data_IF_656977774221
#
_entry.id   IF_656977774221
#
_cell.length_a   1.000
_cell.length_b   1.000
_cell.length_c   1.000
_cell.angle_alpha   90.00
_cell.angle_beta   90.00
_cell.angle_gamma   90.00
#
_symmetry.space_group_name_H-M   'P 1'
#
loop_
_entity.id
_entity.type
_entity.pdbx_description
1 polymer ?
#
# COMPACT_ATOMS: atom_id res chain seq x y z
N UNK A 1 8.34 14.20 -0.23
CA UNK A 1 8.14 14.48 0.85
C UNK A 1 6.17 14.81 0.52
N UNK A 2 5.33 13.94 1.67
CA UNK A 2 3.67 14.02 1.52
C UNK A 2 2.88 14.69 2.34
N UNK A 3 1.61 15.19 1.98
CA UNK A 3 0.77 15.71 2.88
C UNK A 3 -0.52 15.31 2.46
N UNK A 4 -1.43 15.63 3.98
CA UNK A 4 -2.13 15.26 3.87
C UNK A 4 -3.44 16.33 4.06
N UNK A 5 -4.28 16.51 3.34
CA UNK A 5 -5.02 17.69 3.36
C UNK A 5 -6.78 17.08 3.57
N UNK A 6 -7.28 17.77 4.67
CA UNK A 6 -8.41 17.49 5.11
C UNK A 6 -9.46 18.82 5.06
N UNK A 7 -10.66 18.32 4.15
CA UNK A 7 -11.64 19.63 4.10
C UNK A 7 -12.13 19.56 5.52
N UNK A 8 -12.41 20.32 6.88
CA UNK A 8 -13.26 20.42 7.63
C UNK A 8 -14.58 20.51 7.35
N UNK A 9 -15.51 19.58 7.63
CA UNK A 9 -17.12 20.73 7.39
C UNK A 9 -17.07 21.88 8.36
N UNK A 10 -17.54 23.10 7.58
CA UNK A 10 -17.98 23.75 8.10
C UNK A 10 -18.92 23.64 9.22
N UNK A 11 -18.64 23.55 10.35
CA UNK A 11 -20.36 24.03 11.38
C UNK A 11 -20.30 25.44 11.10
N UNK A 12 -22.12 25.51 10.63
CA UNK A 12 -22.75 26.48 10.43
C UNK A 12 -22.75 27.46 11.15
N UNK A 13 -21.42 27.70 12.14
CA UNK A 13 -21.57 29.02 13.08
C UNK A 13 -20.11 29.77 13.04
N UNK A 14 -20.72 31.00 12.48
CA UNK A 14 -19.09 31.90 12.11
C UNK A 14 -18.28 32.01 11.33
N UNK A 15 -18.63 32.92 10.49
CA UNK A 15 -17.44 33.44 9.47
C UNK A 15 -16.38 34.04 10.98
N UNK A 16 -15.02 33.86 11.04
CA UNK A 16 -14.46 33.98 11.80
C UNK A 16 -14.35 35.98 11.00
N UNK A 17 -13.98 36.97 12.31
CA UNK A 17 -14.66 37.93 12.28
C UNK A 17 -13.02 38.72 11.67
N UNK A 18 -12.91 39.38 10.21
CA UNK A 18 -12.34 40.09 10.26
C UNK A 18 -10.52 39.93 9.94
N UNK A 19 -10.17 39.56 9.61
CA UNK A 19 -8.85 38.46 9.36
C UNK A 19 -8.54 39.01 8.50
N UNK A 20 -7.60 39.78 8.26
CA UNK A 20 -6.75 40.37 7.03
C UNK A 20 -6.22 39.00 5.98
N UNK A 21 -6.77 38.90 4.64
CA UNK A 21 -6.01 37.85 4.41
C UNK A 21 -4.58 37.72 3.73
N UNK A 22 -4.09 36.45 3.77
CA UNK A 22 -2.37 36.61 4.19
C UNK A 22 -2.18 36.59 2.32
N UNK A 23 -2.90 36.30 1.63
CA UNK A 23 -2.78 36.40 0.25
C UNK A 23 -4.25 35.68 -0.72
N UNK A 24 -3.73 35.64 -2.32
CA UNK A 24 -4.59 35.11 -3.13
C UNK A 24 -4.80 33.66 -2.98
N UNK A 25 -5.34 32.95 -3.46
CA UNK A 25 -5.33 31.27 -3.99
C UNK A 25 -6.11 31.49 -5.09
N UNK A 26 -5.64 30.43 -5.72
CA UNK A 26 -6.51 29.44 -7.26
C UNK A 26 -6.55 28.25 -6.58
N UNK A 27 -7.55 27.43 -7.22
CA UNK A 27 -7.11 26.13 -7.17
C UNK A 27 -7.88 25.88 -8.45
N UNK A 28 -6.87 24.78 -9.25
CA UNK A 28 -6.94 24.35 -10.57
C UNK A 28 -7.39 22.75 -10.74
N UNK A 29 -8.03 22.30 -11.84
CA UNK A 29 -8.28 21.07 -11.82
C UNK A 29 -7.20 20.83 -13.41
N UNK A 30 -6.21 19.89 -13.06
CA UNK A 30 -4.87 19.29 -14.32
C UNK A 30 -5.47 18.59 -14.75
N UNK A 31 -5.30 17.34 -15.78
CA UNK A 31 -5.25 16.55 -16.41
C UNK A 31 -3.75 16.10 -17.04
N UNK A 32 -2.90 15.72 -16.44
CA UNK A 32 -1.94 15.01 -17.19
C UNK A 32 -1.63 13.63 -17.51
N UNK A 33 -0.22 13.46 -17.57
CA UNK A 33 0.41 12.00 -17.95
C UNK A 33 -0.24 11.00 -16.74
N UNK A 34 -0.35 11.60 -15.54
CA UNK A 34 -0.67 10.94 -13.90
C UNK A 34 -2.12 10.90 -13.75
N UNK A 35 -2.63 11.71 -14.50
CA UNK A 35 -4.18 11.67 -14.92
C UNK A 35 -4.94 12.95 -13.70
N UNK A 36 -6.28 12.90 -13.49
CA UNK A 36 -6.96 14.25 -13.20
C UNK A 36 -6.48 14.76 -11.74
N UNK A 37 -5.86 15.54 -11.56
CA UNK A 37 -5.53 16.13 -10.19
C UNK A 37 -5.99 17.51 -9.74
N UNK A 38 -5.87 18.28 -8.15
CA UNK A 38 -6.62 19.41 -8.19
C UNK A 38 -4.88 20.01 -8.10
N UNK A 39 -4.34 21.32 -8.07
CA UNK A 39 -3.71 22.20 -7.67
C UNK A 39 -4.11 23.57 -6.97
N UNK A 40 -4.10 23.32 -5.75
CA UNK A 40 -4.17 24.42 -4.86
C UNK A 40 -2.86 25.60 -4.71
N UNK A 41 -3.04 26.43 -4.90
CA UNK A 41 -1.73 27.50 -5.22
C UNK A 41 -2.15 28.55 -4.69
N UNK A 42 -0.66 29.15 -3.79
CA UNK A 42 -1.63 30.34 -2.35
C UNK A 42 -0.53 31.38 -2.81
N UNK A 43 -0.79 32.63 -3.19
CA UNK A 43 -0.05 33.31 -3.40
C UNK A 43 1.28 33.74 -1.90
N UNK A 44 2.43 34.19 -2.25
CA UNK A 44 3.39 34.21 -1.35
C UNK A 44 4.46 34.98 -2.13
N UNK A 45 4.19 36.60 -1.04
CA UNK A 45 4.85 37.86 -1.92
C UNK A 45 5.28 37.53 -3.90
N UNK A 46 5.93 37.45 -4.13
CA UNK A 46 6.68 37.44 -5.50
C UNK A 46 6.37 36.18 -6.26
N UNK A 47 6.33 35.00 -5.76
CA UNK A 47 5.68 33.54 -6.31
C UNK A 47 4.48 32.90 -5.36
N UNK A 48 4.44 31.86 -6.05
CA UNK A 48 3.00 30.69 -5.53
C UNK A 48 3.39 29.71 -5.21
N UNK A 49 3.28 29.28 -3.92
CA UNK A 49 3.28 28.28 -3.45
C UNK A 49 2.34 26.86 -3.30
N UNK A 50 2.27 25.82 -3.04
CA UNK A 50 1.02 24.78 -2.79
C UNK A 50 1.23 23.79 -3.17
N UNK A 51 0.15 22.80 -3.41
CA UNK A 51 0.51 21.34 -3.24
C UNK A 51 -0.76 20.91 -4.60
N UNK A 52 -0.06 19.71 -4.85
CA UNK A 52 -0.99 18.74 -6.35
C UNK A 52 -1.02 18.33 -5.60
N UNK A 53 -2.15 17.76 -5.30
CA UNK A 53 -3.15 17.14 -4.57
C UNK A 53 -4.13 16.06 -5.39
N UNK A 54 -3.49 14.73 -5.19
CA UNK A 54 -3.98 13.55 -5.61
C UNK A 54 -5.68 13.11 -5.66
N UNK A 55 -6.45 13.67 -6.48
CA UNK A 55 -7.80 13.25 -6.92
C UNK A 55 -8.29 14.67 -7.22
N UNK A 56 -9.64 14.74 -7.49
CA UNK A 56 -10.27 15.63 -8.49
C UNK A 56 -11.23 16.53 -7.20
N UNK A 57 -11.01 16.30 -5.87
CA UNK A 57 -11.92 16.90 -5.37
C UNK A 57 -10.84 16.97 -3.42
N UNK A 58 -11.66 18.23 -2.56
CA UNK A 58 -10.68 18.22 -1.66
C UNK A 58 -11.41 17.19 -0.67
N UNK A 59 -12.40 16.48 -0.65
CA UNK A 59 -13.06 15.79 -0.28
C UNK A 59 -12.49 14.55 0.37
N UNK A 60 -12.76 13.55 1.39
CA UNK A 60 -12.33 12.24 1.30
C UNK A 60 -10.57 12.22 2.07
N UNK A 61 -9.91 13.64 2.02
CA UNK A 61 -8.79 13.87 3.39
C UNK A 61 -7.96 13.16 1.95
N UNK A 62 -7.82 13.49 0.45
CA UNK A 62 -6.65 13.27 -0.42
C UNK A 62 -5.21 13.90 0.10
N UNK A 63 -3.92 12.76 -0.22
CA UNK A 63 -3.00 12.52 -0.35
C UNK A 63 -2.50 14.27 -1.33
N UNK A 64 -0.99 14.89 -0.75
CA UNK A 64 -0.77 16.05 -1.98
C UNK A 64 0.76 15.59 -1.77
N UNK A 65 1.49 16.88 -3.05
CA UNK A 65 2.79 16.68 -3.11
C UNK A 65 3.13 18.40 -2.87
N UNK A 66 3.97 18.88 -2.27
CA UNK A 66 4.53 20.06 -2.30
C UNK A 66 4.94 20.89 -3.73
N UNK A 67 4.29 21.80 -4.44
CA UNK A 67 4.66 21.80 -5.81
C UNK A 67 6.05 22.96 -5.17
N UNK A 68 7.27 23.31 -6.79
CA UNK A 68 8.03 24.17 -6.91
C UNK A 68 7.38 25.51 -6.40
N UNK A 69 8.39 26.54 -6.43
CA UNK A 69 7.32 27.82 -6.52
C UNK A 69 7.00 28.22 -8.04
N UNK A 70 5.81 29.23 -8.46
CA UNK A 70 5.55 29.35 -9.66
C UNK A 70 5.79 30.77 -10.34
N UNK A 71 5.19 31.15 -10.91
CA UNK A 71 5.25 32.56 -11.66
C UNK A 71 3.59 33.35 -10.70
N UNK A 72 3.72 34.28 -10.20
CA UNK A 72 2.33 35.07 -10.08
C UNK A 72 0.87 35.18 -10.85
N UNK A 73 1.72 34.88 -11.99
CA UNK A 73 0.60 35.17 -13.31
C UNK A 73 -0.54 34.18 -13.42
N UNK A 74 0.01 32.73 -12.94
CA UNK A 74 -1.01 31.74 -12.19
C UNK A 74 -1.99 32.21 -11.69
N UNK A 75 -2.80 33.07 -11.27
CA UNK A 75 -3.78 33.45 -10.02
C UNK A 75 -4.94 34.28 -11.03
N UNK A 76 -4.50 34.60 -12.09
CA UNK A 76 -5.06 35.37 -13.34
C UNK A 76 -4.97 34.85 -14.14
N UNK A 77 -4.74 33.37 -14.85
CA UNK A 77 -4.37 32.49 -15.78
C UNK A 77 -4.44 31.13 -15.70
N UNK A 78 -5.57 30.43 -16.56
CA UNK A 78 -5.96 29.28 -16.18
C UNK A 78 -4.94 28.42 -17.27
N UNK A 79 -4.39 28.64 -18.30
CA UNK A 79 -3.73 27.93 -19.30
C UNK A 79 -4.95 26.85 -19.64
N UNK A 80 -3.99 25.59 -19.69
CA UNK A 80 -5.07 24.37 -19.97
C UNK A 80 -6.00 23.46 -18.94
N UNK A 81 -5.71 24.34 -17.39
CA UNK A 81 -6.45 24.14 -16.50
C UNK A 81 -7.58 24.50 -16.28
N UNK A 82 -8.73 23.93 -15.63
CA UNK A 82 -10.06 24.16 -15.12
C UNK A 82 -9.88 24.88 -13.68
N UNK A 83 -10.59 26.04 -13.84
CA UNK A 83 -10.44 26.72 -13.04
C UNK A 83 -11.65 26.17 -11.42
N UNK A 84 -11.19 25.41 -10.97
CA UNK A 84 -12.44 24.98 -10.02
C UNK A 84 -12.87 26.46 -8.84
N UNK A 85 -12.15 27.10 -8.01
CA UNK A 85 -12.19 28.23 -6.93
C UNK A 85 -11.12 28.85 -7.23
N UNK A 86 -11.59 30.23 -6.71
CA UNK A 86 -10.48 31.22 -6.20
C UNK A 86 -10.75 32.14 -5.35
N UNK A 87 -9.67 33.10 -4.84
CA UNK A 87 -10.28 34.10 -3.40
C UNK A 87 -8.97 34.51 -3.06
N UNK A 88 -9.31 34.90 -1.91
CA UNK A 88 -8.21 34.55 -0.73
C UNK A 88 -8.12 33.70 0.44
N UNK A 89 -6.89 33.52 1.19
CA UNK A 89 -6.49 32.93 2.00
C UNK A 89 -5.85 33.37 3.57
N UNK A 90 -6.71 32.66 4.49
CA UNK A 90 -5.61 33.26 5.59
C UNK A 90 -5.26 32.24 6.25
N UNK A 91 -3.53 31.64 6.96
CA UNK A 91 -3.63 30.64 8.11
C UNK A 91 -3.89 31.06 9.30
N UNK A 92 -5.04 30.20 9.62
CA UNK A 92 -5.48 29.84 11.06
C UNK A 92 -4.71 29.61 12.04
N UNK A 93 -3.92 28.15 11.61
CA UNK A 93 -3.03 27.97 12.49
C UNK A 93 -1.55 27.67 11.60
N UNK A 94 0.11 27.88 11.76
CA UNK A 94 1.28 27.87 11.10
C UNK A 94 2.17 27.10 12.08
N UNK A 95 2.32 26.24 11.40
CA UNK A 95 3.82 25.26 11.98
C UNK A 95 4.77 24.41 10.91
N UNK A 96 5.16 23.84 11.32
CA UNK A 96 6.49 22.82 10.96
C UNK A 96 5.64 21.55 9.61
N UNK A 97 4.76 21.31 10.73
CA UNK A 97 3.90 20.27 10.40
C UNK A 97 2.92 19.87 9.67
N UNK A 98 2.32 21.52 9.38
CA UNK A 98 1.34 21.55 8.98
C UNK A 98 0.30 22.91 9.19
N UNK A 99 -0.89 22.92 9.38
CA UNK A 99 -1.60 24.07 9.67
C UNK A 99 -3.06 24.41 9.24
N UNK A 100 -3.47 24.97 9.59
CA UNK A 100 -5.28 25.20 9.54
C UNK A 100 -5.41 26.45 8.08
N UNK A 101 -5.65 26.38 7.06
CA UNK A 101 -6.37 27.19 5.69
C UNK A 101 -7.63 27.63 5.91
N UNK A 102 -7.86 29.10 5.97
CA UNK A 102 -8.93 29.44 5.42
C UNK A 102 -9.10 29.46 4.48
N UNK A 103 -10.20 29.08 3.16
CA UNK A 103 -10.37 29.45 2.08
C UNK A 103 -11.65 30.87 1.77
N UNK A 104 -11.17 31.45 1.20
CA UNK A 104 -12.38 32.23 1.23
C UNK A 104 -12.68 32.26 -0.27
N UNK A 105 -13.32 31.82 -0.91
CA UNK A 105 -13.88 31.47 -2.27
C UNK A 105 -15.29 31.59 -3.14
N UNK A 106 -15.16 31.54 -4.21
CA UNK A 106 -16.52 31.62 -4.63
C UNK A 106 -17.65 30.86 -4.11
N UNK A 107 -17.12 29.53 -3.75
CA UNK A 107 -18.13 28.60 -3.34
C UNK A 107 -18.28 28.43 -1.90
N UNK A 108 -17.95 29.55 -0.94
CA UNK A 108 -17.86 29.98 0.34
C UNK A 108 -16.43 29.60 1.12
N UNK A 109 -16.71 29.61 2.60
CA UNK A 109 -15.29 29.43 2.93
C UNK A 109 -15.05 27.80 3.19
N UNK A 110 -13.93 27.46 2.86
CA UNK A 110 -13.70 26.66 3.44
C UNK A 110 -12.32 26.03 4.22
N UNK A 111 -12.36 25.43 5.09
CA UNK A 111 -11.26 25.30 6.29
C UNK A 111 -10.74 23.79 5.90
N UNK A 112 -9.34 24.47 5.47
CA UNK A 112 -8.70 22.77 4.70
C UNK A 112 -7.35 22.53 6.18
N UNK A 113 -7.50 21.65 6.99
CA UNK A 113 -6.10 21.12 7.55
C UNK A 113 -5.07 20.23 6.99
N UNK A 114 -3.91 20.92 6.79
CA UNK A 114 -2.98 20.45 6.15
C UNK A 114 -1.99 19.87 7.06
N UNK A 115 -1.48 18.46 6.59
CA UNK A 115 -0.82 17.85 7.83
C UNK A 115 0.41 17.19 7.20
N UNK A 116 1.90 17.55 7.37
CA UNK A 116 2.76 17.07 6.59
C UNK A 116 3.00 15.55 7.07
N UNK A 117 2.87 14.66 6.22
CA UNK A 117 3.47 13.15 6.85
C UNK A 117 4.67 12.62 6.24
N UNK A 118 5.47 12.64 7.22
CA UNK A 118 7.06 11.77 7.43
C UNK A 118 7.05 10.58 6.19
N UNK A 119 7.75 10.71 4.93
CA UNK A 119 7.56 9.53 4.34
C UNK A 119 8.69 8.11 4.99
N UNK A 120 8.85 7.24 3.87
CA UNK A 120 10.30 6.48 4.50
C UNK A 120 11.27 6.95 4.34
N UNK A 121 12.55 6.88 5.73
CA UNK A 121 13.67 7.32 5.71
C UNK A 121 14.40 6.79 4.32
N UNK A 122 15.03 7.91 3.72
CA UNK A 122 16.12 7.36 2.07
C UNK A 122 16.63 6.41 2.00
N UNK A 123 17.39 5.75 3.20
CA UNK A 123 17.76 4.42 3.20
C UNK A 123 16.62 3.42 2.59
N UNK A 124 15.38 3.66 3.16
CA UNK A 124 14.55 2.54 3.32
C UNK A 124 14.18 2.84 1.71
N UNK A 125 13.25 3.71 1.51
CA UNK A 125 13.29 4.59 0.11
C UNK A 125 13.94 3.95 -1.26
N UNK A 126 15.33 3.73 -0.97
CA UNK A 126 16.20 3.58 -2.06
C UNK A 126 16.66 1.72 -1.72
N UNK A 127 16.24 1.26 -0.53
CA UNK A 127 16.27 -0.38 -0.46
C UNK A 127 14.91 -0.64 -1.51
N UNK A 128 13.84 -0.44 -0.89
CA UNK A 128 12.22 -0.64 -2.02
C UNK A 128 12.36 -0.44 -3.53
N UNK A 129 12.99 1.08 -3.82
CA UNK A 129 13.25 1.15 -5.70
C UNK A 129 14.43 0.10 -6.07
N UNK A 130 15.59 -0.09 -5.63
CA UNK A 130 16.80 -1.36 -5.46
C UNK A 130 16.20 -2.33 -6.20
N UNK A 131 14.61 -2.97 -4.64
CA UNK A 131 14.30 -4.25 -4.80
C UNK A 131 13.08 -4.57 -6.11
N UNK A 132 12.46 -3.52 -6.11
CA UNK A 132 11.78 -3.47 -7.28
C UNK A 132 12.36 -3.54 -8.59
N UNK A 133 13.36 -2.65 -8.64
CA UNK A 133 14.12 -2.61 -10.30
C UNK A 133 14.90 -4.14 -10.61
N UNK A 134 14.99 -5.05 -9.51
CA UNK A 134 15.69 -5.95 -9.51
C UNK A 134 14.61 -7.10 -9.98
N UNK A 135 13.96 -6.85 -9.62
CA UNK A 135 12.48 -7.89 -10.05
C UNK A 135 11.51 -7.20 -11.03
N UNK A 136 11.97 -6.16 -12.27
CA UNK A 136 11.97 -5.27 -12.95
C UNK A 136 10.15 -4.71 -13.04
N UNK A 137 9.52 -4.46 -11.62
CA UNK A 137 8.63 -4.22 -11.51
C UNK A 137 8.13 -2.78 -11.32
N UNK A 138 7.38 -1.77 -11.94
CA UNK A 138 7.07 -0.57 -11.65
C UNK A 138 6.79 -0.15 -10.07
N UNK A 139 7.30 1.59 -10.10
CA UNK A 139 7.22 1.77 -8.64
C UNK A 139 5.75 1.41 -8.00
N UNK A 140 4.50 2.10 -8.75
CA UNK A 140 3.38 2.05 -9.14
C UNK A 140 2.77 0.05 -8.45
N UNK A 141 3.42 -0.68 -8.49
CA UNK A 141 3.03 -2.05 -8.24
C UNK A 141 3.31 -2.48 -6.69
N UNK A 142 4.25 -0.93 -6.25
CA UNK A 142 5.37 -1.34 -4.99
C UNK A 142 3.86 -1.82 -3.51
N UNK A 143 3.27 -1.22 -3.55
CA UNK A 143 2.01 -1.03 -2.90
C UNK A 143 1.23 -2.27 -2.38
N UNK A 144 1.54 -3.24 -3.81
CA UNK A 144 0.73 -4.57 -3.87
C UNK A 144 1.39 -5.03 -3.31
N UNK A 145 2.58 -5.10 -3.95
CA UNK A 145 3.60 -6.29 -3.72
C UNK A 145 4.02 -6.11 -2.16
N UNK A 146 4.22 -4.94 -1.48
CA UNK A 146 4.28 -5.05 0.25
C UNK A 146 2.45 -6.13 0.55
N UNK A 147 1.50 -5.66 0.29
CA UNK A 147 0.50 -6.13 0.63
C UNK A 147 0.60 -8.02 0.35
N UNK A 148 0.70 -8.27 -0.26
CA UNK A 148 0.57 -9.74 -0.96
C UNK A 148 2.39 -10.41 -0.09
N UNK A 149 3.49 -9.43 -0.06
CA UNK A 149 4.27 -10.03 0.61
C UNK A 149 3.46 -10.09 2.48
N UNK A 150 3.07 -9.12 2.62
CA UNK A 150 2.43 -9.46 4.49
C UNK A 150 1.94 -10.51 4.28
N UNK A 151 0.64 -10.82 3.51
CA UNK A 151 -0.12 -11.66 3.72
C UNK A 151 0.63 -13.33 3.60
N UNK A 152 1.43 -13.36 2.59
CA UNK A 152 2.09 -14.61 2.10
C UNK A 152 2.45 -15.09 3.78
N UNK A 153 3.54 -14.01 4.65
CA UNK A 153 4.63 -14.17 5.94
C UNK A 153 3.04 -14.36 6.87
N UNK A 154 2.21 -13.68 6.81
CA UNK A 154 0.89 -14.25 8.04
C UNK A 154 0.59 -15.52 7.54
N UNK A 155 0.08 -15.80 5.91
CA UNK A 155 -0.17 -17.21 6.04
C UNK A 155 0.94 -18.26 6.19
N UNK A 156 2.05 -17.83 6.34
CA UNK A 156 3.06 -19.07 6.68
C UNK A 156 3.77 -18.92 7.95
N UNK A 157 3.07 -17.75 9.01
CA UNK A 157 2.99 -18.48 10.60
C UNK A 157 2.02 -18.79 10.72
N UNK A 158 0.97 -18.43 10.42
CA UNK A 158 -0.59 -19.23 10.79
C UNK A 158 -0.10 -20.82 10.51
N UNK A 159 -0.33 -21.14 9.25
CA UNK A 159 0.18 -22.90 8.71
C UNK A 159 1.03 -23.31 10.02
N UNK A 160 2.75 -22.22 10.28
CA UNK A 160 3.72 -22.99 11.29
C UNK A 160 2.85 -23.21 12.54
N UNK A 161 2.16 -22.05 13.26
CA UNK A 161 1.82 -22.70 14.20
C UNK A 161 0.62 -23.32 14.29
N UNK A 162 -0.32 -23.66 12.96
CA UNK A 162 -1.32 -24.49 13.04
C UNK A 162 -0.92 -26.20 13.02
N UNK A 163 0.45 -26.53 12.35
CA UNK A 163 1.33 -27.29 12.57
C UNK A 163 2.04 -27.88 13.70
N UNK A 164 2.20 -26.50 14.06
CA UNK A 164 3.34 -26.69 15.49
C UNK A 164 2.01 -27.04 16.71
N UNK A 165 0.81 -26.58 16.98
CA UNK A 165 -0.38 -26.84 17.94
C UNK A 165 -0.39 -28.66 17.79
N UNK A 166 -0.65 -29.27 15.85
CA UNK A 166 -0.36 -30.24 15.61
C UNK A 166 -0.06 -31.45 16.12
N UNK A 167 1.24 -31.30 16.30
CA UNK A 167 2.56 -32.05 16.14
C UNK A 167 2.73 -31.95 17.97
N UNK A 168 2.74 -30.69 18.72
CA UNK A 168 3.44 -30.80 20.17
C UNK A 168 2.05 -30.54 21.27
N UNK A 169 1.07 -30.18 20.61
CA UNK A 169 0.17 -30.08 21.27
C UNK A 169 -0.26 -29.12 22.46
N UNK A 170 -0.28 -29.24 23.57
CA UNK A 170 -0.08 -28.24 25.08
C UNK A 170 1.34 -27.85 25.03
N UNK A 171 2.21 -28.20 24.71
CA UNK A 171 3.51 -28.33 24.47
C UNK A 171 3.50 -26.91 23.47
N UNK A 172 2.95 -26.54 22.96
CA UNK A 172 3.47 -25.56 21.86
C UNK A 172 2.69 -23.94 22.32
N UNK A 173 3.80 -23.76 22.51
CA UNK A 173 3.31 -21.73 23.16
C UNK A 173 3.61 -21.43 21.58
N UNK A 174 2.16 -20.77 20.95
CA UNK A 174 1.82 -19.67 19.89
C UNK A 174 2.57 -18.66 20.07
N UNK A 175 2.16 -18.81 21.45
CA UNK A 175 2.80 -16.61 21.60
C UNK A 175 4.44 -16.59 21.70
N UNK A 176 4.88 -17.62 22.30
CA UNK A 176 6.46 -17.80 22.11
C UNK A 176 7.09 -17.72 20.51
N UNK A 177 6.46 -18.36 19.43
CA UNK A 177 6.65 -18.50 18.49
C UNK A 177 6.53 -17.55 17.72
N UNK A 178 5.57 -16.93 17.90
CA UNK A 178 4.69 -15.92 16.96
C UNK A 178 5.90 -14.45 17.01
N UNK A 179 6.59 -14.63 18.72
CA UNK A 179 7.56 -13.71 18.93
C UNK A 179 8.30 -13.85 18.10
N UNK A 180 9.21 -15.06 18.03
CA UNK A 180 10.27 -15.49 17.48
C UNK A 180 10.12 -15.21 16.19
N UNK A 181 9.12 -15.05 15.26
CA UNK A 181 9.06 -15.65 13.89
C UNK A 181 8.84 -13.92 13.54
N UNK A 182 8.88 -13.00 14.61
CA UNK A 182 8.56 -11.62 13.57
C UNK A 182 9.69 -11.06 13.27
N UNK A 183 11.13 -11.65 14.59
CA UNK A 183 12.36 -11.08 13.81
C UNK A 183 13.28 -11.60 12.11
N UNK A 184 12.79 -12.64 12.08
CA UNK A 184 12.78 -13.81 10.37
C UNK A 184 11.96 -12.93 9.69
N UNK A 185 12.88 -13.35 7.93
CA UNK A 185 12.51 -12.73 6.86
C UNK A 185 11.74 -13.90 6.50
N UNK A 186 11.39 -13.74 5.28
CA UNK A 186 9.94 -14.80 4.83
C UNK A 186 10.29 -16.05 4.96
N UNK A 187 11.82 -16.24 3.90
CA UNK A 187 12.53 -17.44 3.12
C UNK A 187 12.75 -18.00 4.85
N UNK A 188 13.20 -17.49 5.54
CA UNK A 188 13.68 -18.56 7.02
C UNK A 188 12.23 -19.12 7.73
N UNK A 189 11.23 -18.14 7.56
CA UNK A 189 10.12 -18.52 8.00
C UNK A 189 9.45 -19.67 7.46
N UNK A 190 9.67 -19.55 5.77
CA UNK A 190 9.59 -21.32 5.24
C UNK A 190 10.54 -21.97 5.24
N UNK A 191 11.72 -21.72 5.63
CA UNK A 191 12.87 -22.65 6.25
C UNK A 191 12.25 -23.51 7.65
N UNK A 192 11.71 -22.81 8.74
CA UNK A 192 11.09 -23.62 9.77
C UNK A 192 9.74 -23.85 9.32
N UNK A 193 8.79 -23.50 8.62
CA UNK A 193 7.63 -23.77 8.22
C UNK A 193 8.05 -25.72 7.57
N UNK A 194 9.05 -25.55 6.66
CA UNK A 194 9.51 -26.74 6.24
C UNK A 194 9.74 -27.86 7.35
N UNK A 195 10.39 -27.51 8.22
CA UNK A 195 10.83 -28.44 9.00
C UNK A 195 9.61 -28.91 9.92
N UNK A 196 8.59 -28.32 9.87
CA UNK A 196 7.76 -28.51 10.85
C UNK A 196 6.63 -29.27 10.19
N UNK A 197 6.63 -29.13 8.81
CA UNK A 197 6.09 -30.02 7.63
C UNK A 197 6.24 -31.76 7.68
N UNK A 198 7.72 -31.41 7.34
CA UNK A 198 8.48 -32.80 7.64
C UNK A 198 7.70 -33.94 8.24
N UNK A 199 7.77 -32.97 10.23
CA UNK A 199 7.72 -33.64 10.99
C UNK A 199 6.36 -33.87 10.91
N UNK A 200 5.14 -33.38 10.38
CA UNK A 200 4.09 -33.49 10.09
C UNK A 200 3.47 -35.27 9.31
N UNK A 201 4.45 -34.89 7.82
CA UNK A 201 4.64 -35.85 7.68
C UNK A 201 4.79 -37.38 7.48
N UNK A 202 5.50 -37.16 8.86
CA UNK A 202 6.56 -38.36 9.34
C UNK A 202 5.20 -38.97 10.63
N UNK A 203 4.56 -37.89 11.24
CA UNK A 203 3.99 -38.38 12.12
C UNK A 203 2.55 -39.01 11.71
N UNK A 204 2.57 -38.25 10.71
CA UNK A 204 0.72 -38.80 10.05
C UNK A 204 1.31 -38.49 7.89
N UNK A 205 1.97 -39.71 7.88
CA UNK A 205 2.26 -39.71 6.27
C UNK A 205 0.96 -39.61 5.82
N UNK A 206 1.05 -38.83 4.57
CA UNK A 206 0.02 -38.73 3.43
C UNK A 206 0.05 -39.95 2.66
N UNK A 207 -1.88 -40.26 2.90
CA UNK A 207 -2.45 -42.03 2.54
C UNK A 207 -2.07 -41.70 0.99
N UNK A 208 -1.63 -43.15 0.40
CA UNK A 208 -0.93 -42.84 -1.15
C UNK A 208 -2.17 -42.04 -2.06
N UNK A 209 -1.98 -41.65 -2.68
CA UNK A 209 -3.60 -40.67 -3.19
C UNK A 209 -4.01 -41.73 -4.88
N UNK A 210 -3.07 -43.00 -4.86
CA UNK A 210 -3.37 -44.00 -5.63
C UNK A 210 -3.25 -45.44 -4.38
N UNK A 211 -4.67 -46.05 -4.10
CA UNK A 211 -4.34 -47.74 -4.14
C UNK A 211 -3.91 -48.29 -5.17
N UNK A 212 -3.00 -49.29 -5.53
CA UNK A 212 -2.64 -49.81 -7.02
C UNK A 212 -4.18 -50.50 -6.82
N UNK A 213 -4.93 -50.38 -8.10
CA UNK A 213 -5.68 -51.55 -8.16
C UNK A 213 -5.79 -52.71 -7.93
N UNK A 214 -6.18 -53.82 -7.22
CA UNK A 214 -5.52 -55.15 -7.27
C UNK A 214 -6.56 -56.03 -8.06
N UNK A 215 -5.52 -56.03 -9.22
CA UNK A 215 -5.30 -56.67 -11.45
C UNK A 215 -6.06 -58.02 -10.03
N UNK A 216 -7.42 -58.15 -10.50
CA UNK A 216 -7.83 -59.62 -9.78
C UNK A 216 -6.85 -61.06 -10.40
N UNK A 217 -6.57 -61.76 -9.51
CA UNK A 217 -5.35 -62.80 -9.95
C UNK A 217 -6.42 -63.72 -10.92
N UNK A 218 -6.27 -63.09 -12.21
CA UNK A 218 -6.73 -64.22 -13.20
C UNK A 218 -5.72 -65.05 -13.21
N UNK A 219 -6.17 -66.37 -12.76
CA UNK A 219 -5.18 -67.65 -12.36
C UNK A 219 -4.09 -68.04 -13.35
N UNK A 220 -2.87 -67.57 -12.72
CA UNK A 220 -1.68 -68.18 -12.46
C UNK A 220 -0.48 -68.37 -13.60
N UNK A 221 -1.10 -69.21 -14.64
CA UNK A 221 -0.06 -69.73 -15.54
C UNK A 221 -0.10 -69.45 -17.05
N UNK A 222 -1.17 -68.83 -17.71
CA UNK A 222 -0.66 -68.34 -19.21
C UNK A 222 0.29 -67.31 -19.28
N UNK A 223 0.51 -66.01 -18.49
CA UNK A 223 1.29 -64.87 -18.59
C UNK A 223 3.01 -65.01 -18.65
N UNK A 224 3.18 -65.95 -17.88
CA UNK A 224 4.83 -65.78 -17.58
C UNK A 224 5.18 -67.41 -18.48
N UNK A 225 4.50 -67.74 -19.57
CA UNK A 225 4.97 -68.78 -20.85
C UNK A 225 4.60 -67.08 -21.70
N UNK A 226 3.74 -66.03 -21.75
CA UNK A 226 3.91 -65.59 -22.92
C UNK A 226 5.14 -64.67 -22.92
N UNK A 227 5.49 -64.06 -21.75
CA UNK A 227 7.07 -63.39 -21.33
C UNK A 227 8.06 -64.10 -21.64
N UNK A 228 7.87 -65.19 -21.81
CA UNK A 228 9.42 -65.91 -21.73
C UNK A 228 9.00 -66.66 -23.72
N UNK A 229 8.14 -66.17 -24.24
CA UNK A 229 8.39 -66.56 -25.48
C UNK A 229 8.66 -65.87 -26.13
N UNK A 230 8.59 -64.35 -25.53
CA UNK A 230 9.24 -62.67 -26.38
C UNK A 230 10.44 -62.95 -26.43
N UNK A 231 11.48 -63.46 -25.52
CA UNK A 231 12.72 -63.84 -25.19
C UNK A 231 13.39 -64.91 -25.53
N UNK A 232 12.94 -65.37 -26.89
CA UNK A 232 13.32 -66.77 -27.72
C UNK A 232 12.95 -66.47 -28.86
N UNK A 233 12.44 -65.17 -28.94
CA UNK A 233 12.84 -64.93 -30.72
C UNK A 233 13.94 -63.85 -30.70
#
# INVERSE_FOLDING_TARGET
>A
MFWKIVCEKNGEGDRPGGEHPDGRFVLHRHNDEDGPHLDLRLEHDAYLSGWRIDGVSLEGGPWATEKAPHPVHWLDFDGDAVRQDAGTYAWLERGRNGGVLALHGGNGTRLLRVTRTEGLPVGVARAVCEALADIKISGEDAGQLIRDGATARRLAVERLCGLGRELDGTAFDESVWRKTLRALTLPEIHGQLRTFEVRFDQKYPPAPTSRPETLWNDGGDGRQEAALAILRD
#
